data_IF_503788180388
#
_entry.id   IF_503788180388
#
_cell.length_a   1.000
_cell.length_b   1.000
_cell.length_c   1.000
_cell.angle_alpha   90.00
_cell.angle_beta   90.00
_cell.angle_gamma   90.00
#
_symmetry.space_group_name_H-M   'P 1'
#
loop_
_entity.id
_entity.type
_entity.pdbx_description
1 polymer ?
#
# COMPACT_ATOMS: atom_id res chain seq x y z
N UNK A 1 -0.33 2.66 -23.82
CA UNK A 1 0.18 3.70 -22.49
C UNK A 1 0.57 2.70 -21.27
N UNK A 2 1.86 3.64 -20.94
CA UNK A 2 3.02 3.37 -20.10
C UNK A 2 1.89 3.19 -18.68
N UNK A 3 2.41 2.09 -17.45
CA UNK A 3 1.78 1.74 -16.80
C UNK A 3 2.64 2.78 -15.60
N UNK A 4 1.32 3.57 -15.50
CA UNK A 4 1.82 4.30 -14.88
C UNK A 4 2.10 4.14 -13.25
N UNK A 5 2.55 2.61 -12.58
CA UNK A 5 2.73 1.79 -11.89
C UNK A 5 2.73 0.47 -11.90
N UNK A 6 4.27 0.06 -11.56
CA UNK A 6 4.71 -1.31 -11.23
C UNK A 6 4.30 -1.93 -10.49
N UNK A 7 3.51 -3.24 -9.84
CA UNK A 7 3.98 -3.66 -8.54
C UNK A 7 4.57 -4.75 -9.11
N UNK A 8 4.61 -6.10 -10.32
CA UNK A 8 5.58 -7.18 -10.39
C UNK A 8 6.84 -6.43 -11.11
N UNK A 9 7.58 -6.28 -9.81
CA UNK A 9 9.21 -5.79 -10.56
C UNK A 9 10.10 -6.51 -9.09
N UNK A 10 11.88 -6.33 -9.49
CA UNK A 10 12.27 -6.85 -8.20
C UNK A 10 11.90 -5.97 -7.36
N UNK A 11 12.22 -6.33 -5.72
CA UNK A 11 12.39 -5.77 -4.57
C UNK A 11 13.14 -5.72 -3.81
N UNK A 12 14.30 -6.13 -4.65
CA UNK A 12 15.47 -6.09 -3.61
C UNK A 12 16.81 -5.46 -3.51
N UNK A 13 16.75 -5.00 -2.06
CA UNK A 13 17.96 -3.87 -2.26
C UNK A 13 19.19 -3.85 -2.68
N UNK A 14 19.42 -3.03 -3.21
CA UNK A 14 20.78 -3.07 -4.55
C UNK A 14 20.54 -3.58 -5.68
N UNK A 15 19.62 -4.43 -6.12
CA UNK A 15 19.64 -5.49 -7.15
C UNK A 15 19.12 -4.15 -8.46
N UNK A 16 20.03 -4.40 -9.33
CA UNK A 16 19.92 -3.12 -10.59
C UNK A 16 18.63 -3.46 -11.16
N UNK A 17 17.90 -4.75 -10.85
CA UNK A 17 16.49 -4.65 -11.22
C UNK A 17 15.38 -4.00 -10.34
N UNK A 18 16.17 -3.49 -8.91
CA UNK A 18 15.17 -2.74 -8.55
C UNK A 18 13.94 -1.81 -8.78
N UNK A 19 12.68 -1.98 -8.88
CA UNK A 19 11.22 -1.24 -9.19
C UNK A 19 11.23 -1.30 -10.45
N UNK A 20 11.99 -1.87 -11.67
CA UNK A 20 12.10 -2.16 -12.78
C UNK A 20 10.96 -2.61 -13.69
N UNK A 21 10.22 -2.03 -14.29
CA UNK A 21 8.74 -2.51 -14.85
C UNK A 21 9.23 -3.35 -16.19
N UNK A 22 10.40 -3.24 -16.40
CA UNK A 22 10.70 -4.62 -17.57
C UNK A 22 12.06 -4.50 -17.66
N UNK A 23 12.76 -5.64 -17.34
CA UNK A 23 14.26 -6.41 -17.84
C UNK A 23 14.03 -7.48 -18.11
N UNK A 24 15.46 -7.86 -19.23
CA UNK A 24 15.61 -8.61 -19.65
C UNK A 24 16.18 -9.95 -18.49
N UNK A 25 16.63 -9.65 -17.61
CA UNK A 25 16.47 -10.56 -16.29
C UNK A 25 15.78 -11.24 -15.83
N UNK A 26 14.33 -10.78 -16.19
CA UNK A 26 13.03 -11.34 -15.95
C UNK A 26 12.63 -12.65 -16.24
N UNK A 27 12.16 -13.38 -15.60
CA UNK A 27 11.56 -14.75 -15.74
C UNK A 27 10.05 -14.94 -14.99
N UNK A 28 9.15 -15.13 -15.39
CA UNK A 28 7.76 -15.19 -15.48
C UNK A 28 6.64 -16.10 -16.09
N UNK A 29 5.48 -16.48 -15.46
CA UNK A 29 5.75 -17.27 -14.58
C UNK A 29 6.60 -17.94 -13.82
N UNK A 30 7.14 -17.95 -13.01
CA UNK A 30 7.73 -19.17 -12.11
C UNK A 30 6.99 -19.45 -11.05
N UNK A 31 7.12 -20.67 -10.71
CA UNK A 31 6.30 -21.40 -9.33
C UNK A 31 7.03 -22.31 -8.39
N UNK A 32 8.77 -22.18 -8.72
CA UNK A 32 9.77 -22.62 -7.77
C UNK A 32 9.21 -22.60 -6.33
N UNK A 33 8.20 -21.43 -5.54
CA UNK A 33 7.87 -21.34 -4.25
C UNK A 33 6.33 -21.67 -3.66
N UNK A 34 5.88 -22.45 -5.09
CA UNK A 34 4.55 -23.17 -5.23
C UNK A 34 3.39 -21.79 -5.40
N UNK A 35 4.34 -20.84 -5.31
CA UNK A 35 3.13 -19.57 -5.90
C UNK A 35 3.68 -18.84 -7.61
N UNK A 36 2.72 -18.19 -8.23
CA UNK A 36 3.37 -17.49 -9.37
C UNK A 36 3.90 -16.36 -8.95
N UNK A 37 5.38 -16.52 -9.36
CA UNK A 37 6.55 -15.21 -8.73
C UNK A 37 7.10 -15.33 -9.94
N UNK A 38 7.68 -13.61 -9.97
CA UNK A 38 8.75 -13.14 -10.88
C UNK A 38 9.91 -13.65 -10.44
N UNK A 39 10.84 -13.91 -11.22
CA UNK A 39 11.49 -14.68 -11.14
C UNK A 39 12.60 -13.52 -11.18
N UNK A 40 14.09 -12.36 -10.58
CA UNK A 40 14.65 -11.99 -10.92
C UNK A 40 16.03 -12.74 -11.54
N UNK A 41 16.80 -13.02 -12.13
CA UNK A 41 17.98 -13.78 -12.78
C UNK A 41 19.35 -12.95 -12.12
N UNK A 42 18.99 -11.53 -12.06
CA UNK A 42 20.23 -10.61 -11.64
C UNK A 42 20.18 -10.61 -10.10
N UNK A 43 19.62 -11.58 -9.50
CA UNK A 43 19.45 -11.08 -8.10
C UNK A 43 19.01 -12.64 -7.06
N UNK A 44 18.30 -13.32 -8.01
CA UNK A 44 17.66 -14.64 -7.69
C UNK A 44 16.37 -14.34 -6.65
N UNK A 45 15.76 -13.18 -6.33
CA UNK A 45 14.52 -12.95 -6.01
C UNK A 45 13.62 -13.53 -6.70
N UNK A 46 12.66 -14.13 -5.68
CA UNK A 46 11.36 -14.21 -6.40
C UNK A 46 10.17 -13.82 -5.29
N UNK A 47 9.79 -12.17 -6.44
CA UNK A 47 8.61 -12.00 -5.99
C UNK A 47 7.46 -12.43 -6.25
N UNK A 48 6.43 -12.40 -5.32
CA UNK A 48 4.95 -13.08 -5.76
C UNK A 48 4.41 -11.93 -6.75
N UNK A 49 3.25 -12.61 -8.24
CA UNK A 49 3.02 -12.21 -9.09
C UNK A 49 1.60 -11.68 -8.66
N UNK A 50 1.31 -10.27 -8.98
CA UNK A 50 -0.15 -9.29 -8.52
C UNK A 50 -1.09 -9.51 -9.97
N UNK A 51 -2.20 -9.51 -9.64
CA UNK A 51 -2.95 -9.14 -11.21
C UNK A 51 -2.89 -7.86 -11.18
N UNK A 52 -2.13 -7.16 -12.27
CA UNK A 52 -2.13 -5.79 -12.67
C UNK A 52 -3.25 -4.99 -12.91
N UNK A 53 -4.02 -5.69 -13.63
CA UNK A 53 -4.81 -4.96 -14.28
C UNK A 53 -6.02 -4.37 -12.75
N UNK A 54 -6.32 -5.38 -11.94
CA UNK A 54 -7.22 -5.39 -10.59
C UNK A 54 -6.35 -4.09 -10.10
N UNK A 55 -5.08 -4.02 -9.70
CA UNK A 55 -4.14 -3.80 -8.68
C UNK A 55 -4.29 -1.74 -9.55
N UNK A 56 -4.17 -2.13 -10.56
CA UNK A 56 -4.22 -0.73 -11.30
C UNK A 56 -5.27 0.02 -11.61
N UNK A 57 -6.44 -0.50 -11.18
CA UNK A 57 -8.05 -0.36 -11.21
C UNK A 57 -8.26 0.34 -9.66
N UNK A 58 -7.82 -0.07 -9.03
CA UNK A 58 -8.06 -0.16 -7.61
C UNK A 58 -6.99 1.13 -6.89
N UNK A 59 -5.71 0.97 -7.08
CA UNK A 59 -4.14 2.45 -7.20
C UNK A 59 -5.04 3.76 -7.79
N UNK A 60 -5.47 3.74 -9.43
CA UNK A 60 -5.99 4.48 -9.60
C UNK A 60 -7.25 5.37 -9.29
N UNK A 61 -8.10 4.79 -8.65
CA UNK A 61 -9.05 5.11 -7.84
C UNK A 61 -8.67 6.06 -6.57
N UNK A 62 -7.64 4.60 -6.22
CA UNK A 62 -7.65 5.36 -4.30
C UNK A 62 -6.51 6.66 -4.66
N UNK A 63 -5.52 7.10 -5.26
CA UNK A 63 -5.13 8.57 -5.87
C UNK A 63 -6.32 9.00 -6.28
N UNK A 64 -6.66 9.17 -6.89
CA UNK A 64 -7.78 9.58 -7.60
C UNK A 64 -8.57 10.41 -6.21
N UNK A 65 -8.78 9.43 -5.41
CA UNK A 65 -9.71 9.76 -4.30
C UNK A 65 -8.79 11.26 -3.25
N UNK A 66 -7.75 10.17 -2.92
CA UNK A 66 -6.91 10.96 -2.16
C UNK A 66 -6.92 12.51 -2.75
N UNK A 67 -6.23 12.59 -4.31
CA UNK A 67 -6.29 13.98 -4.78
C UNK A 67 -7.27 14.55 -4.35
N UNK A 68 -8.24 14.29 -4.88
CA UNK A 68 -9.73 15.41 -4.99
C UNK A 68 -9.77 15.65 -3.42
N UNK A 69 -9.50 15.03 -2.29
CA UNK A 69 -9.73 15.05 -1.07
C UNK A 69 -8.76 16.76 -0.11
N UNK A 70 -7.39 16.34 -0.75
CA UNK A 70 -6.30 16.89 -0.41
C UNK A 70 -5.45 17.49 -1.09
N UNK A 71 -6.06 17.47 -2.66
CA UNK A 71 -5.74 18.88 -3.21
C UNK A 71 -4.07 18.77 -3.20
N UNK A 72 -3.30 17.83 -3.39
CA UNK A 72 -1.47 18.18 -3.58
C UNK A 72 -1.57 17.49 -4.56
N UNK A 73 -2.46 16.93 -5.56
CA UNK A 73 -1.96 17.18 -7.06
C UNK A 73 -3.23 16.47 -8.04
N UNK A 74 -3.16 16.44 -9.34
CA UNK A 74 -4.05 16.23 -9.94
C UNK A 74 -4.46 15.32 -9.55
N UNK A 75 -5.80 14.63 -9.23
CA UNK A 75 -6.82 14.00 -9.55
C UNK A 75 -6.89 13.09 -10.83
N UNK A 76 -6.74 13.89 -11.72
CA UNK A 76 -6.49 12.97 -13.59
C UNK A 76 -5.37 12.72 -13.83
N UNK A 77 -4.40 13.35 -13.51
CA UNK A 77 -3.14 12.93 -14.17
C UNK A 77 -2.06 12.89 -13.54
N UNK A 78 -2.55 12.85 -12.31
CA UNK A 78 -1.69 12.85 -11.39
C UNK A 78 -0.46 13.75 -11.19
N UNK A 79 -0.38 15.22 -11.71
CA UNK A 79 0.53 15.55 -11.39
C UNK A 79 0.56 17.11 -10.65
N UNK A 80 1.84 16.92 -10.28
CA UNK A 80 1.84 18.05 -8.43
C UNK A 80 1.66 19.18 -9.09
N UNK A 81 1.46 19.78 -9.79
CA UNK A 81 1.81 21.50 -10.52
C UNK A 81 -0.06 22.08 -10.22
N UNK A 82 -0.26 22.42 -9.58
CA UNK A 82 -1.65 23.22 -9.76
C UNK A 82 -1.48 24.49 -9.34
N UNK A 83 -2.34 25.84 -9.79
CA UNK A 83 -2.57 27.13 -9.29
C UNK A 83 -3.90 26.74 -8.75
N UNK A 84 -3.79 27.83 -7.92
CA UNK A 84 -5.44 28.60 -7.34
C UNK A 84 -5.94 29.14 -8.81
N UNK A 85 -7.44 28.72 -8.51
CA UNK A 85 -8.33 28.66 -10.09
C UNK A 85 -9.55 29.12 -9.25
N UNK A 86 -9.91 30.52 -9.03
CA UNK A 86 -11.36 31.02 -8.46
C UNK A 86 -11.81 30.55 -7.28
N UNK A 87 -12.80 30.32 -6.86
CA UNK A 87 -14.00 29.86 -5.62
C UNK A 87 -15.17 29.26 -6.63
N UNK A 88 -15.33 28.02 -6.02
CA UNK A 88 -16.93 27.44 -6.29
C UNK A 88 -17.63 28.44 -5.53
N UNK A 89 -19.36 27.90 -6.48
CA UNK A 89 -20.46 28.93 -5.63
C UNK A 89 -20.71 29.08 -4.07
N UNK A 90 -19.84 28.14 -3.61
CA UNK A 90 -19.70 28.15 -1.60
C UNK A 90 -18.58 28.73 -1.46
N UNK A 91 -17.85 29.89 -2.15
CA UNK A 91 -16.78 30.36 -1.89
C UNK A 91 -15.43 29.58 -1.40
N UNK A 92 -15.28 28.51 -1.42
CA UNK A 92 -14.35 27.55 -1.53
C UNK A 92 -13.09 27.49 -2.44
N UNK A 93 -12.34 27.08 -1.78
CA UNK A 93 -10.93 27.63 -3.36
C UNK A 93 -11.02 26.47 -4.13
N UNK A 94 -10.73 26.65 -5.42
CA UNK A 94 -10.54 25.79 -6.23
C UNK A 94 -9.55 25.60 -7.14
N UNK A 95 -8.68 24.22 -7.44
CA UNK A 95 -7.52 24.54 -8.02
C UNK A 95 -7.45 23.84 -9.21
N UNK A 96 -6.53 24.25 -10.17
CA UNK A 96 -6.40 23.88 -11.47
C UNK A 96 -5.51 23.23 -11.86
N UNK A 97 -4.68 21.96 -12.45
CA UNK A 97 -3.70 20.97 -12.84
C UNK A 97 -3.23 22.24 -13.91
N UNK A 98 -1.86 22.26 -13.83
CA UNK A 98 -1.28 23.36 -15.14
C UNK A 98 -0.92 22.70 -16.24
N UNK A 99 -1.02 20.33 -15.82
CA UNK A 99 -0.78 19.96 -17.35
C UNK A 99 -1.68 19.45 -17.81
N UNK A 100 -3.31 18.79 -16.99
CA UNK A 100 -4.52 19.00 -18.15
C UNK A 100 -5.20 19.54 -17.73
N UNK A 101 -5.08 21.38 -17.53
CA UNK A 101 -6.17 22.10 -17.53
C UNK A 101 -7.30 21.27 -16.33
N UNK A 102 -7.31 20.28 -15.55
CA UNK A 102 -8.22 19.63 -15.07
C UNK A 102 -8.65 21.05 -13.71
N UNK A 103 -9.75 20.97 -13.16
CA UNK A 103 -9.93 21.83 -12.08
C UNK A 103 -10.70 20.97 -11.33
N UNK A 104 -10.91 21.25 -9.83
CA UNK A 104 -11.26 20.79 -9.22
C UNK A 104 -11.38 21.61 -7.25
N UNK A 105 -12.05 21.19 -6.36
CA UNK A 105 -12.17 21.99 -5.32
C UNK A 105 -11.64 20.85 -3.89
N UNK A 106 -10.82 21.11 -3.74
CA UNK A 106 -10.43 19.71 -2.83
C UNK A 106 -11.03 20.02 -1.15
N UNK A 107 -11.54 18.71 -1.30
CA UNK A 107 -12.61 18.61 0.53
C UNK A 107 -12.32 18.99 1.80
N UNK A 108 -10.70 18.58 1.54
CA UNK A 108 -9.92 19.29 3.45
C UNK A 108 -9.36 20.80 2.17
N UNK A 109 -9.44 21.74 3.12
CA UNK A 109 -8.55 22.81 3.02
C UNK A 109 -6.68 22.59 3.39
N UNK A 110 -6.36 22.73 2.38
CA UNK A 110 -4.56 22.73 2.43
C UNK A 110 -4.52 23.08 3.66
N UNK A 111 -3.84 22.41 4.69
CA UNK A 111 -3.52 22.97 5.93
C UNK A 111 -2.31 23.22 6.07
N UNK A 112 -2.15 24.53 5.50
CA UNK A 112 -0.54 25.43 5.40
C UNK A 112 0.74 24.65 4.74
N UNK A 113 1.26 25.27 3.89
CA UNK A 113 2.34 24.57 3.67
C UNK A 113 2.77 23.51 4.24
N UNK A 114 2.71 22.52 3.52
CA UNK A 114 3.40 21.02 4.15
C UNK A 114 5.15 21.49 4.25
N UNK A 115 5.82 21.69 5.04
CA UNK A 115 7.30 21.63 4.73
C UNK A 115 7.69 20.09 4.54
N UNK A 116 8.16 19.68 3.74
CA UNK A 116 8.88 18.31 3.44
C UNK A 116 9.55 17.85 4.39
N UNK A 117 8.96 16.71 4.64
CA UNK A 117 9.81 16.04 5.90
C UNK A 117 11.27 15.29 5.21
N UNK A 118 12.21 15.40 6.16
CA UNK A 118 13.41 15.05 5.64
C UNK A 118 13.59 13.28 5.84
N UNK A 119 13.33 12.90 6.62
CA UNK A 119 12.66 11.36 7.16
C UNK A 119 11.41 10.67 7.15
N UNK A 120 11.05 9.75 7.09
CA UNK A 120 9.91 9.65 7.04
C UNK A 120 9.94 7.91 7.28
N UNK A 121 8.88 7.45 8.41
CA UNK A 121 8.82 6.88 9.56
C UNK A 121 7.55 6.35 9.43
N UNK A 122 7.14 4.62 9.01
CA UNK A 122 5.69 4.10 9.01
C UNK A 122 6.03 2.88 10.13
N UNK A 123 4.88 2.74 10.54
CA UNK A 123 4.81 1.96 11.74
C UNK A 123 3.60 0.99 11.58
N UNK A 124 3.46 -0.43 11.30
CA UNK A 124 2.21 -1.03 11.23
C UNK A 124 1.35 -1.11 12.68
N UNK A 125 0.33 -1.04 11.85
CA UNK A 125 -0.76 -1.07 13.52
C UNK A 125 -2.01 -2.00 12.91
N UNK A 126 -2.49 -2.89 14.23
CA UNK A 126 -3.53 -3.21 13.68
C UNK A 126 -4.61 -2.40 15.10
N UNK A 127 -5.70 -2.29 14.68
CA UNK A 127 -7.12 -1.35 14.88
C UNK A 127 -7.82 -2.05 15.14
N UNK A 128 -9.35 -2.00 16.47
CA UNK A 128 -10.25 -3.06 16.16
C UNK A 128 -11.10 -2.11 15.41
N UNK A 129 -11.94 -2.97 14.44
CA UNK A 129 -13.25 -2.19 13.70
C UNK A 129 -14.75 -3.11 14.00
N UNK A 130 -15.55 -2.43 13.51
CA UNK A 130 -17.27 -2.89 13.75
C UNK A 130 -17.27 -3.40 12.43
N UNK A 131 -16.27 -4.83 12.07
CA UNK A 131 -16.85 -5.86 11.56
C UNK A 131 -18.53 -6.69 11.25
N UNK A 132 -18.22 -7.58 10.72
CA UNK A 132 -19.51 -8.93 10.97
C UNK A 132 -19.92 -9.66 12.53
N UNK A 133 -18.74 -9.75 13.43
CA UNK A 133 -18.73 -10.37 14.29
C UNK A 133 -17.84 -9.22 15.53
N UNK A 134 -17.40 -9.84 16.81
CA UNK A 134 -16.88 -9.34 17.51
C UNK A 134 -15.28 -9.34 17.30
N UNK A 135 -14.72 -8.53 17.91
CA UNK A 135 -13.03 -8.75 17.77
C UNK A 135 -12.63 -9.03 16.41
N UNK A 136 -13.33 -8.55 15.50
CA UNK A 136 -13.30 -7.54 14.17
C UNK A 136 -11.55 -6.59 14.19
N UNK A 137 -11.05 -6.96 13.22
CA UNK A 137 -9.63 -6.30 13.01
C UNK A 137 -9.18 -5.74 11.94
N UNK A 138 -8.47 -4.79 11.71
CA UNK A 138 -8.31 -4.01 10.65
C UNK A 138 -6.28 -3.49 10.66
N UNK A 139 -6.01 -3.63 9.31
CA UNK A 139 -4.28 -3.72 9.13
C UNK A 139 -4.21 -2.24 8.92
N UNK A 140 -3.40 -1.27 9.40
CA UNK A 140 -2.76 -0.13 9.18
C UNK A 140 -1.59 0.63 8.84
N UNK A 141 -1.41 1.54 8.24
CA UNK A 141 -0.08 2.05 8.57
C UNK A 141 -0.24 3.23 8.60
N UNK A 142 0.26 3.88 9.42
CA UNK A 142 0.80 5.16 9.59
C UNK A 142 2.07 5.58 9.51
N UNK A 143 2.14 6.46 8.75
CA UNK A 143 3.67 7.48 7.90
C UNK A 143 3.68 8.85 8.78
N UNK A 144 4.61 9.18 9.35
CA UNK A 144 4.93 10.41 9.59
C UNK A 144 5.74 10.75 9.44
N UNK A 145 6.27 12.48 9.90
CA UNK A 145 7.98 13.23 9.54
C UNK A 145 8.54 12.50 11.10
N UNK A 146 9.69 11.85 10.80
CA UNK A 146 10.58 10.52 11.53
C UNK A 146 11.20 12.14 12.72
N UNK A 147 11.39 13.55 12.68
CA UNK A 147 11.80 14.14 12.81
C UNK A 147 11.04 14.90 13.97
N UNK A 148 9.91 15.43 13.23
CA UNK A 148 8.74 16.39 13.48
C UNK A 148 7.21 15.92 14.27
N UNK A 149 7.41 14.57 14.05
CA UNK A 149 6.08 13.71 14.43
C UNK A 149 4.93 14.20 13.78
N UNK A 150 4.86 14.99 12.61
CA UNK A 150 3.61 15.20 12.05
C UNK A 150 3.14 13.70 11.16
N UNK A 151 2.12 13.62 11.39
CA UNK A 151 1.63 12.92 10.49
C UNK A 151 1.49 12.74 8.81
N UNK A 152 1.77 12.18 8.05
CA UNK A 152 2.04 12.55 6.86
C UNK A 152 0.64 11.78 6.00
N UNK A 153 0.43 10.45 6.17
CA UNK A 153 -0.36 9.47 6.12
C UNK A 153 -0.86 8.20 6.84
N UNK A 154 -2.47 7.85 6.45
CA UNK A 154 -2.68 7.37 6.87
C UNK A 154 -3.59 6.46 6.01
N UNK A 155 -3.36 5.14 6.03
CA UNK A 155 -3.99 3.75 5.27
C UNK A 155 -4.57 3.35 5.72
N UNK A 156 -5.70 2.30 6.10
CA UNK A 156 -6.53 1.13 6.27
C UNK A 156 -6.06 -0.12 4.89
N UNK A 157 -6.52 -0.91 5.65
CA UNK A 157 -6.38 -2.24 4.55
C UNK A 157 -7.85 -2.29 4.04
N UNK A 158 -9.17 -1.77 4.64
CA UNK A 158 -9.92 -1.04 4.10
C UNK A 158 -9.90 -0.57 2.88
N UNK A 159 -11.13 -0.22 1.76
CA UNK A 159 -11.22 0.41 0.94
C UNK A 159 -12.71 0.48 0.95
N UNK A 160 -13.09 2.21 0.06
CA UNK A 160 -14.46 1.70 -0.42
C UNK A 160 -14.52 1.51 -1.82
N UNK A 161 -13.98 1.52 -2.75
CA UNK A 161 -13.26 1.41 -3.88
C UNK A 161 -13.70 0.28 -4.25
N UNK A 162 -13.92 -0.13 -5.54
CA UNK A 162 -14.12 -1.66 -6.27
C UNK A 162 -12.65 -2.34 -6.19
N UNK A 163 -12.65 -3.26 -5.62
CA UNK A 163 -11.13 -4.10 -5.91
C UNK A 163 -11.82 -5.67 -6.36
N UNK A 164 -10.95 -6.44 -7.59
CA UNK A 164 -11.29 -7.06 -7.84
C UNK A 164 -10.62 -8.44 -6.87
N UNK A 165 -11.55 -9.56 -7.05
CA UNK A 165 -11.09 -10.66 -6.09
C UNK A 165 -9.59 -11.08 -5.63
N UNK A 166 -9.17 -11.25 -6.36
CA UNK A 166 -7.20 -11.24 -6.21
C UNK A 166 -6.44 -10.65 -5.31
N UNK A 167 -7.50 -9.42 -4.89
CA UNK A 167 -6.97 -8.42 -4.45
C UNK A 167 -7.17 -8.32 -2.76
N UNK A 168 -8.23 -9.00 -2.34
CA UNK A 168 -9.24 -9.25 -1.43
C UNK A 168 -8.47 -10.08 -0.06
N UNK A 169 -8.71 -9.61 0.98
CA UNK A 169 -7.82 -10.11 2.31
C UNK A 169 -9.11 -11.38 2.31
N UNK A 170 -8.47 -12.57 2.53
CA UNK A 170 -9.20 -13.65 3.08
C UNK A 170 -7.81 -14.44 4.30
N UNK A 171 -9.23 -14.37 5.15
CA UNK A 171 -8.58 -15.25 6.86
C UNK A 171 -8.57 -16.78 6.42
N UNK A 172 -7.31 -17.25 6.90
CA UNK A 172 -7.34 -18.84 5.85
C UNK A 172 -7.45 -19.59 7.56
N UNK A 173 -7.52 -18.87 8.54
CA UNK A 173 -7.96 -19.74 9.88
C UNK A 173 -6.55 -20.43 10.25
N UNK A 174 -5.52 -19.37 10.08
CA UNK A 174 -4.25 -19.58 10.19
C UNK A 174 -3.93 -19.74 11.48
N UNK A 175 -4.46 -20.34 12.65
CA UNK A 175 -4.30 -20.35 14.27
C UNK A 175 -2.73 -20.60 14.37
N UNK A 176 -1.98 -19.15 14.42
CA UNK A 176 -0.59 -19.78 14.97
C UNK A 176 -0.18 -20.44 16.01
N UNK A 177 0.38 -21.52 16.21
CA UNK A 177 0.34 -22.11 17.32
C UNK A 177 0.33 -21.65 18.07
N UNK A 178 0.12 -21.62 19.34
CA UNK A 178 0.83 -21.13 20.81
C UNK A 178 2.42 -21.51 20.47
N UNK A 179 2.93 -20.88 21.22
CA UNK A 179 4.40 -21.38 21.51
C UNK A 179 4.40 -21.94 22.75
N UNK A 180 4.57 -23.16 22.64
CA UNK A 180 4.48 -24.44 23.81
C UNK A 180 5.89 -24.15 24.37
N UNK A 181 7.27 -23.63 23.63
CA UNK A 181 8.74 -23.87 24.06
C UNK A 181 9.39 -22.74 24.18
N UNK A 182 10.36 -22.86 25.27
CA UNK A 182 11.25 -21.62 25.80
C UNK A 182 12.42 -22.10 25.07
N UNK A 183 12.69 -22.92 23.74
CA UNK A 183 13.78 -23.14 23.51
C UNK A 183 13.81 -22.21 22.13
N UNK A 184 14.85 -21.00 22.17
CA UNK A 184 14.99 -20.30 21.06
C UNK A 184 14.92 -21.29 19.85
N UNK A 185 15.72 -21.87 19.15
CA UNK A 185 15.89 -23.00 18.13
C UNK A 185 14.39 -23.49 17.61
N UNK A 186 14.15 -24.22 18.40
CA UNK A 186 12.49 -25.05 18.12
C UNK A 186 11.54 -23.63 17.60
N UNK A 187 11.71 -22.53 18.14
CA UNK A 187 10.89 -21.10 18.09
C UNK A 187 11.32 -20.71 17.10
N UNK A 188 12.27 -21.30 16.11
CA UNK A 188 12.70 -20.85 14.96
C UNK A 188 12.55 -21.61 13.74
N UNK A 189 12.59 -22.97 14.17
CA UNK A 189 11.58 -23.82 13.27
C UNK A 189 10.39 -23.81 12.87
N UNK A 190 9.93 -24.01 13.88
CA UNK A 190 8.17 -23.59 14.34
C UNK A 190 7.85 -22.23 13.10
N UNK A 191 8.53 -21.40 13.32
CA UNK A 191 8.25 -19.85 12.91
C UNK A 191 8.60 -20.19 11.35
N UNK A 192 10.17 -20.71 10.76
CA UNK A 192 10.35 -21.49 9.35
C UNK A 192 9.44 -22.15 8.72
N UNK A 193 8.79 -23.20 9.48
CA UNK A 193 7.85 -23.68 8.97
C UNK A 193 6.83 -23.44 8.64
N UNK A 194 5.74 -22.32 9.54
CA UNK A 194 5.01 -21.83 9.32
C UNK A 194 5.25 -20.82 8.09
N UNK A 195 6.06 -20.01 7.86
CA UNK A 195 6.52 -19.23 6.85
C UNK A 195 6.51 -19.61 5.25
N UNK A 196 7.10 -21.61 5.44
CA UNK A 196 6.87 -22.20 3.92
C UNK A 196 5.51 -22.83 3.93
N UNK A 197 5.16 -22.94 4.93
CA UNK A 197 3.31 -23.48 4.82
C UNK A 197 2.42 -22.38 4.69
N UNK A 198 2.65 -21.07 4.63
CA UNK A 198 1.94 -19.87 4.04
C UNK A 198 2.44 -19.72 2.24
N UNK A 199 2.71 -20.57 2.15
CA UNK A 199 3.49 -20.54 0.78
C UNK A 199 3.71 -19.24 -0.05
N UNK A 200 2.94 -17.99 0.61
CA UNK A 200 2.89 -16.58 -0.19
C UNK A 200 3.63 -16.07 0.67
N UNK A 201 4.84 -15.07 1.03
CA UNK A 201 5.29 -14.76 2.28
C UNK A 201 4.81 -13.66 2.28
N UNK A 202 3.92 -12.74 1.19
CA UNK A 202 2.73 -11.74 1.54
C UNK A 202 1.69 -12.07 2.06
N UNK A 203 1.12 -13.13 2.43
CA UNK A 203 0.05 -12.91 2.93
C UNK A 203 0.13 -12.62 4.24
N UNK A 204 0.23 -11.29 4.75
CA UNK A 204 -0.13 -11.22 6.05
C UNK A 204 -1.38 -11.65 6.73
N UNK A 205 -1.37 -12.00 7.82
CA UNK A 205 -2.40 -12.94 8.41
C UNK A 205 -2.83 -12.30 9.87
N UNK A 206 -3.76 -11.11 9.84
CA UNK A 206 -3.78 -10.57 11.43
C UNK A 206 -5.47 -10.64 12.01
N UNK A 207 -6.19 -11.58 11.92
CA UNK A 207 -6.94 -11.78 12.05
C UNK A 207 -8.55 -11.92 11.16
N UNK A 208 -9.96 -12.69 11.55
CA UNK A 208 -10.54 -12.40 10.47
C UNK A 208 -11.77 -11.57 9.91
N UNK A 209 -10.40 -10.64 9.67
CA UNK A 209 -11.41 -9.43 8.73
C UNK A 209 -12.37 -10.05 8.13
N UNK A 210 -13.60 -8.98 8.32
CA UNK A 210 -15.28 -9.10 7.55
C UNK A 210 -15.84 -8.04 7.62
N UNK A 211 -16.50 -7.42 6.81
CA UNK A 211 -17.34 -6.44 6.67
C UNK A 211 -18.84 -7.32 7.25
N UNK A 212 -19.65 -5.77 7.87
CA UNK A 212 -21.00 -6.04 7.90
C UNK A 212 -21.48 -6.51 6.80
N UNK A 213 -22.76 -7.43 6.77
CA UNK A 213 -23.83 -7.59 5.33
C UNK A 213 -24.06 -6.03 5.03
N UNK A 214 -24.19 -6.69 3.74
CA UNK A 214 -23.97 -5.52 2.87
C UNK A 214 -23.63 -4.19 2.96
N UNK A 215 -22.79 -3.55 3.88
CA UNK A 215 -21.46 -3.23 4.23
C UNK A 215 -20.84 -2.34 2.46
N UNK A 216 -20.78 -1.25 2.03
CA UNK A 216 -20.21 -1.18 0.80
C UNK A 216 -17.86 -1.14 0.95
N UNK A 217 -18.01 -1.53 0.04
CA UNK A 217 -16.16 -1.81 0.37
C UNK A 217 -15.67 -2.69 0.39
N UNK A 218 -14.21 -3.07 0.54
CA UNK A 218 -13.50 -4.28 0.59
C UNK A 218 -12.33 -4.26 1.47
N UNK A 219 -12.06 -5.20 1.92
CA UNK A 219 -10.90 -5.84 3.07
C UNK A 219 -9.72 -6.28 1.91
N UNK A 220 -8.41 -5.25 1.96
CA UNK A 220 -7.53 -5.36 1.10
C UNK A 220 -6.71 -6.69 1.78
N UNK A 221 -5.62 -7.42 0.73
CA UNK A 221 -4.39 -7.93 1.21
C UNK A 221 -3.29 -6.86 1.93
N UNK A 222 -2.99 -6.82 2.99
CA UNK A 222 -2.37 -5.91 3.51
C UNK A 222 -1.16 -5.35 2.46
N UNK A 223 -0.50 -6.20 1.95
CA UNK A 223 0.57 -6.08 1.06
C UNK A 223 0.00 -5.20 -0.37
N UNK A 224 -1.20 -5.07 -0.83
CA UNK A 224 -1.72 -4.38 -1.33
C UNK A 224 -2.18 -2.89 -1.09
N UNK A 225 -2.46 -2.53 0.22
CA UNK A 225 -2.78 -1.58 1.00
C UNK A 225 -1.25 -1.11 0.91
N UNK A 226 -0.21 -1.71 1.63
CA UNK A 226 1.01 -0.93 1.62
C UNK A 226 1.88 -0.76 0.33
N UNK A 227 1.67 -1.02 -1.08
CA UNK A 227 1.99 -0.49 -2.36
C UNK A 227 1.43 1.00 -2.46
N UNK A 228 0.17 0.89 -2.15
CA UNK A 228 -0.62 1.87 -2.23
C UNK A 228 -0.47 3.15 -1.29
N UNK A 229 -0.28 2.82 -0.25
CA UNK A 229 0.14 3.51 1.07
C UNK A 229 1.72 4.39 0.83
N UNK A 230 2.66 3.44 0.06
CA UNK A 230 4.28 3.91 -0.01
C UNK A 230 4.15 4.56 -1.82
N UNK A 231 3.01 4.26 -3.02
CA UNK A 231 2.68 5.04 -3.40
C UNK A 231 2.55 6.48 -3.55
N UNK A 232 1.42 6.87 -2.62
CA UNK A 232 1.07 7.86 -2.21
C UNK A 232 2.23 8.91 -1.59
N UNK A 233 3.60 8.41 -0.38
CA UNK A 233 4.15 8.79 0.15
C UNK A 233 5.48 8.72 -1.22
N UNK A 234 5.91 8.17 -1.70
CA UNK A 234 6.66 8.48 -3.09
C UNK A 234 6.49 9.59 -3.95
N UNK A 235 4.83 9.56 -3.99
CA UNK A 235 4.46 10.80 -5.21
C UNK A 235 4.63 12.07 -4.47
N UNK A 236 4.12 12.22 -3.37
CA UNK A 236 4.19 13.75 -2.74
C UNK A 236 5.72 13.99 -2.11
N UNK A 237 6.38 12.85 -1.77
CA UNK A 237 7.88 13.44 -1.27
C UNK A 237 8.87 12.36 -1.84
N UNK A 238 9.06 12.84 -3.26
CA UNK A 238 9.79 11.89 -4.25
C UNK A 238 11.43 11.97 -3.45
N UNK A 239 11.91 12.98 -2.64
CA UNK A 239 13.34 13.71 -2.84
C UNK A 239 13.84 13.32 -1.54
N UNK A 240 12.90 12.25 -0.53
CA UNK A 240 13.07 11.86 0.50
C UNK A 240 13.53 10.42 0.47
N UNK A 241 15.10 10.10 0.87
CA UNK A 241 16.03 9.51 0.66
C UNK A 241 15.78 8.47 1.36
N UNK A 242 15.39 8.38 3.07
CA UNK A 242 15.34 7.70 3.94
C UNK A 242 14.08 7.37 4.44
N UNK A 243 13.56 6.22 4.71
CA UNK A 243 12.21 5.39 4.83
C UNK A 243 12.71 4.60 6.39
N UNK A 244 12.04 4.94 7.18
CA UNK A 244 12.22 3.40 8.34
C UNK A 244 10.98 3.03 8.44
N UNK A 245 11.06 1.84 8.24
CA UNK A 245 9.75 0.68 8.62
C UNK A 245 9.69 0.04 9.71
N UNK A 246 8.88 0.35 10.74
CA UNK A 246 9.09 -0.57 11.96
C UNK A 246 8.44 -1.37 11.31
N UNK A 247 9.87 -2.94 11.78
CA UNK A 247 9.32 -4.27 11.89
C UNK A 247 8.75 -4.76 13.41
N UNK A 248 7.67 -5.68 12.93
CA UNK A 248 7.68 -6.02 14.32
C UNK A 248 8.85 -6.68 15.35
N UNK A 249 9.03 -5.92 16.70
CA UNK A 249 9.87 -6.63 17.80
C UNK A 249 9.36 -8.41 18.41
#
# INVERSE_FOLDING_TARGET
MTSLFTINCCKSFGCKNLGLASSPDYSWPEYRLGYAALHCRACGSYPPLFNEEQFGGWLSAYLTDFAAQSGHFCPRCFQRETILYGHNPQGSQRIQCRSCKQVWTPKQQPLTTIVPPEQIATVPLIVPFQGACTDQKLYVLLSFDAIRGNILHISSNFTPHLVGDTLRYRWRNNVEPTVIHDDIVERVRQRETLFLRRSQFDEIQYGSAMLKRNANGAVLRPVITAHGHFRILSHLWPEVKTHIIAHEC
#
